data_IF_230574056460
#
_entry.id   IF_230574056460
#
_cell.length_a   1.000
_cell.length_b   1.000
_cell.length_c   1.000
_cell.angle_alpha   90.00
_cell.angle_beta   90.00
_cell.angle_gamma   90.00
#
_symmetry.space_group_name_H-M   'P 1'
#
loop_
_entity.id
_entity.type
_entity.pdbx_description
1 polymer ?
#
# COMPACT_ATOMS: atom_id res chain seq x y z
N UNK A 1 12.10 8.85 -13.07
CA UNK A 1 11.32 7.95 -12.46
C UNK A 1 11.19 7.69 -10.97
N UNK A 2 9.69 8.26 -10.69
CA UNK A 2 9.66 8.27 -9.08
C UNK A 2 9.00 7.39 -8.69
N UNK A 3 9.50 6.28 -7.33
CA UNK A 3 8.31 5.52 -6.68
C UNK A 3 7.91 5.67 -5.37
N UNK A 4 6.78 5.18 -5.46
CA UNK A 4 6.20 5.20 -4.15
C UNK A 4 6.21 4.33 -3.54
N UNK A 5 5.95 4.44 -2.36
CA UNK A 5 5.98 3.04 -1.33
C UNK A 5 4.99 3.34 -0.11
N UNK A 6 4.16 2.40 -0.20
CA UNK A 6 2.94 1.80 0.81
C UNK A 6 3.26 0.72 1.52
N UNK A 7 3.04 0.87 2.75
CA UNK A 7 3.06 -0.21 3.97
C UNK A 7 2.28 -0.53 4.79
N UNK A 8 1.58 -1.93 4.97
CA UNK A 8 0.81 -2.12 6.18
C UNK A 8 0.22 -3.68 6.36
N UNK A 9 -0.64 -4.03 7.01
CA UNK A 9 -1.15 -5.39 7.09
C UNK A 9 -2.02 -5.36 5.65
N UNK A 10 -2.79 -4.37 5.24
CA UNK A 10 -4.16 -4.51 4.26
C UNK A 10 -5.17 -6.26 4.78
N UNK A 11 -5.28 -6.20 5.93
CA UNK A 11 -6.26 -7.42 5.70
C UNK A 11 -7.35 -7.12 4.93
N UNK A 12 -8.24 -7.88 5.07
CA UNK A 12 -9.96 -8.04 4.19
C UNK A 12 -9.98 -6.80 3.72
N UNK A 13 -9.11 -6.93 2.23
CA UNK A 13 -9.11 -5.60 1.37
C UNK A 13 -10.77 -4.98 1.28
N UNK A 14 -10.71 -3.39 1.25
CA UNK A 14 -12.20 -2.66 0.65
C UNK A 14 -11.78 -1.79 -0.26
N UNK A 15 -12.71 -1.04 -0.37
CA UNK A 15 -12.13 0.22 -1.39
C UNK A 15 -11.56 1.59 -0.51
N UNK A 16 -11.35 1.36 0.51
CA UNK A 16 -10.73 2.28 1.56
C UNK A 16 -8.90 2.00 0.61
N UNK A 17 -8.86 0.89 0.89
CA UNK A 17 -7.35 0.30 0.24
C UNK A 17 -7.05 0.62 -0.49
N UNK A 18 -8.18 0.67 -2.08
CA UNK A 18 -8.10 0.52 -3.19
C UNK A 18 -7.85 2.52 -3.24
N UNK A 19 -8.43 3.12 -2.65
CA UNK A 19 -8.40 4.53 -2.51
C UNK A 19 -6.58 4.78 -2.41
N UNK A 20 -6.55 4.89 -1.21
CA UNK A 20 -5.47 4.46 -0.77
C UNK A 20 -3.81 4.60 -1.78
N UNK A 21 -4.05 3.07 -2.57
CA UNK A 21 -3.53 2.76 -3.48
C UNK A 21 -3.23 3.64 -4.66
N UNK A 22 -4.43 4.18 -5.21
CA UNK A 22 -4.89 4.99 -5.96
C UNK A 22 -4.18 6.41 -5.92
N UNK A 23 -4.27 7.06 -5.16
CA UNK A 23 -3.66 8.55 -4.11
C UNK A 23 -2.32 8.01 -4.12
N UNK A 24 -1.90 7.03 -4.41
CA UNK A 24 -0.32 6.43 -4.09
C UNK A 24 0.19 6.70 -5.32
N UNK A 25 -0.23 5.70 -6.45
CA UNK A 25 -0.16 5.83 -7.52
C UNK A 25 0.09 7.46 -8.26
N UNK A 26 -0.84 8.37 -7.85
CA UNK A 26 -0.59 10.01 -8.39
C UNK A 26 0.62 10.61 -7.59
N UNK A 27 1.12 10.15 -7.23
CA UNK A 27 2.40 10.57 -6.25
C UNK A 27 3.86 10.01 -7.03
N UNK A 28 3.66 9.56 -8.16
CA UNK A 28 4.54 8.66 -8.90
C UNK A 28 4.79 7.87 -9.95
N UNK A 29 5.55 7.27 -10.53
CA UNK A 29 5.34 6.32 -11.91
C UNK A 29 5.08 4.79 -11.45
N UNK A 30 5.72 4.79 -10.51
CA UNK A 30 5.53 2.98 -9.60
C UNK A 30 5.02 3.16 -7.97
N UNK A 31 3.79 2.48 -7.77
CA UNK A 31 3.87 1.82 -6.33
C UNK A 31 4.30 0.53 -5.91
N UNK A 32 5.20 0.38 -4.45
CA UNK A 32 5.56 -0.90 -4.38
C UNK A 32 4.33 -0.52 -3.06
N UNK A 33 3.88 -1.97 -2.91
CA UNK A 33 2.94 -2.27 -1.47
C UNK A 33 3.59 -3.11 -1.12
N UNK A 34 4.37 -2.97 0.83
CA UNK A 34 4.66 -3.83 1.01
C UNK A 34 3.60 -4.18 2.32
N UNK A 35 3.22 -5.81 2.63
CA UNK A 35 2.53 -5.86 3.34
C UNK A 35 3.26 -6.95 4.57
N UNK A 36 2.91 -6.26 5.94
CA UNK A 36 3.02 -6.47 7.32
C UNK A 36 2.87 -8.07 7.65
N UNK A 37 4.08 -9.05 8.12
CA UNK A 37 3.98 -10.39 8.30
C UNK A 37 3.35 -10.48 9.57
N UNK A 38 2.13 -11.61 9.51
CA UNK A 38 1.60 -11.91 11.00
C UNK A 38 2.44 -11.58 12.03
N UNK A 39 3.68 -12.15 12.26
CA UNK A 39 4.52 -11.69 13.56
C UNK A 39 4.29 -10.28 13.63
N UNK A 40 4.58 -9.45 12.80
CA UNK A 40 5.00 -8.07 13.46
C UNK A 40 3.38 -7.49 13.41
N UNK A 41 2.39 -7.98 13.47
CA UNK A 41 0.88 -7.68 13.52
C UNK A 41 0.04 -8.32 15.41
N UNK A 42 1.02 -9.26 15.17
CA UNK A 42 0.57 -9.68 17.07
C UNK A 42 1.18 -8.87 17.83
#
# INVERSE_FOLDING_TARGET
MKIVWCNGTFDILHPGHIQLFKAARALGDRVIVATDTDEKIK
#
